data_IF_328901011031
#
_entry.id   IF_328901011031
#
_cell.length_a   1.000
_cell.length_b   1.000
_cell.length_c   1.000
_cell.angle_alpha   90.00
_cell.angle_beta   90.00
_cell.angle_gamma   90.00
#
_symmetry.space_group_name_H-M   'P 1'
#
loop_
_entity.id
_entity.type
_entity.pdbx_description
1 polymer ?
#
# COMPACT_ATOMS: atom_id res chain seq x y z
N UNK A 1 -15.90 -24.31 -2.37
CA UNK A 1 -15.90 -22.49 -3.01
C UNK A 1 -17.54 -22.96 -4.11
N UNK A 2 -18.56 -21.89 -3.57
CA UNK A 2 -19.73 -22.10 -4.84
C UNK A 2 -18.90 -21.25 -6.27
N UNK A 3 -19.21 -21.96 -7.24
CA UNK A 3 -18.86 -21.91 -8.34
C UNK A 3 -19.32 -20.47 -9.23
N UNK A 4 -20.36 -19.77 -8.90
CA UNK A 4 -20.73 -18.71 -9.33
C UNK A 4 -20.89 -17.53 -8.25
N UNK A 5 -20.51 -16.76 -8.63
CA UNK A 5 -20.93 -14.89 -7.66
C UNK A 5 -21.22 -13.83 -8.31
N UNK A 6 -21.87 -13.39 -7.83
CA UNK A 6 -21.45 -11.66 -8.82
C UNK A 6 -20.97 -10.72 -8.70
N UNK A 7 -19.62 -10.84 -7.74
CA UNK A 7 -18.62 -9.65 -7.49
C UNK A 7 -17.69 -11.34 -6.74
N UNK A 8 -16.49 -10.77 -7.69
CA UNK A 8 -15.19 -11.64 -7.09
C UNK A 8 -13.99 -10.49 -6.63
N UNK A 9 -13.47 -10.30 -5.99
CA UNK A 9 -12.60 -9.67 -5.40
C UNK A 9 -11.17 -10.15 -4.81
N UNK A 10 -10.61 -9.85 -5.88
CA UNK A 10 -8.97 -10.40 -5.87
C UNK A 10 -8.34 -9.68 -4.60
N UNK A 11 -7.93 -10.10 -3.68
CA UNK A 11 -6.97 -9.13 -2.54
C UNK A 11 -7.58 -9.03 -1.49
N UNK A 12 -7.01 -9.62 -0.35
CA UNK A 12 -7.90 -9.16 0.92
C UNK A 12 -7.08 -8.69 1.92
N UNK A 13 -6.50 -7.20 1.27
CA UNK A 13 -5.81 -6.54 1.59
C UNK A 13 -6.88 -5.15 2.09
N UNK A 14 -6.03 -3.74 2.89
CA UNK A 14 -7.41 -2.94 3.24
C UNK A 14 -8.24 -2.40 2.24
N UNK A 15 -7.86 -2.67 0.88
CA UNK A 15 -8.96 -2.09 -0.42
C UNK A 15 -10.05 -3.31 -0.47
N UNK A 16 -9.49 -4.82 -0.52
CA UNK A 16 -10.55 -5.72 -0.95
C UNK A 16 -11.24 -5.70 0.66
N UNK A 17 -10.66 -5.55 1.23
CA UNK A 17 -11.28 -5.95 2.88
C UNK A 17 -12.63 -4.94 3.26
N UNK A 18 -12.29 -3.85 3.39
CA UNK A 18 -12.93 -2.77 3.11
C UNK A 18 -14.26 -2.49 1.55
N UNK A 19 -14.03 -3.29 1.04
CA UNK A 19 -14.82 -3.34 -0.40
C UNK A 19 -16.12 -4.26 0.02
N UNK A 20 -15.28 -5.34 0.48
CA UNK A 20 -16.21 -6.43 0.78
C UNK A 20 -17.10 -6.26 2.09
N UNK A 21 -16.77 -5.56 3.02
CA UNK A 21 -17.51 -5.10 4.05
C UNK A 21 -18.56 -4.60 4.02
N UNK A 22 -17.93 -3.00 3.34
CA UNK A 22 -19.40 -2.28 2.56
C UNK A 22 -19.67 -2.55 1.31
N UNK A 23 -19.63 -3.30 0.76
CA UNK A 23 -20.58 -3.82 -0.22
C UNK A 23 -21.44 -4.92 0.09
N UNK A 24 -21.33 -5.74 1.14
CA UNK A 24 -21.99 -6.97 1.66
C UNK A 24 -23.01 -5.90 2.61
N UNK A 25 -22.97 -4.93 3.09
CA UNK A 25 -23.65 -4.61 3.65
C UNK A 25 -24.55 -3.38 3.17
N UNK A 26 -24.35 -2.69 2.06
CA UNK A 26 -24.70 -1.98 1.09
C UNK A 26 -25.76 -2.67 0.35
N UNK A 27 -25.48 -3.73 -0.49
CA UNK A 27 -25.99 -4.47 -1.24
C UNK A 27 -26.22 -5.95 -0.60
N UNK A 28 -26.96 -6.62 0.42
CA UNK A 28 -26.48 -7.83 1.14
C UNK A 28 -27.46 -8.98 0.41
N UNK A 29 -27.50 -8.56 -1.12
CA UNK A 29 -28.41 -9.45 -1.97
C UNK A 29 -27.36 -10.06 -3.09
N UNK A 30 -26.36 -9.57 -3.26
CA UNK A 30 -25.10 -9.90 -3.70
C UNK A 30 -24.51 -11.28 -3.67
N UNK A 31 -24.33 -11.89 -4.25
CA UNK A 31 -23.14 -13.45 -3.51
C UNK A 31 -21.39 -12.83 -3.97
N UNK A 32 -20.96 -12.09 -2.96
CA UNK A 32 -19.43 -12.06 -3.05
C UNK A 32 -18.54 -12.89 -2.53
N UNK A 33 -17.29 -13.05 -3.18
CA UNK A 33 -15.84 -13.45 -2.93
C UNK A 33 -15.43 -12.39 -2.54
N UNK A 34 -14.67 -12.60 -1.43
CA UNK A 34 -13.16 -11.94 -1.03
C UNK A 34 -11.90 -13.37 -1.13
N UNK A 35 -11.12 -13.14 -2.25
CA UNK A 35 -9.92 -14.08 -2.15
C UNK A 35 -8.69 -13.15 -1.49
N UNK A 36 -8.39 -14.05 -0.72
CA UNK A 36 -6.92 -13.85 0.36
C UNK A 36 -6.05 -14.60 -0.39
N UNK A 37 -4.89 -13.62 -0.86
CA UNK A 37 -3.78 -14.99 -1.61
C UNK A 37 -2.55 -14.71 -0.49
N UNK A 38 -2.69 -13.76 1.22
CA UNK A 38 -1.77 -13.36 2.00
C UNK A 38 -1.65 -14.57 2.85
N UNK A 39 -0.16 -15.40 3.06
CA UNK A 39 -0.20 -16.19 4.00
C UNK A 39 0.90 -15.52 5.20
N UNK A 40 0.98 -16.04 6.17
CA UNK A 40 1.86 -16.18 7.29
C UNK A 40 3.31 -15.97 7.29
N UNK A 41 3.87 -17.02 6.10
CA UNK A 41 5.09 -17.42 5.50
C UNK A 41 5.24 -16.21 4.14
N UNK A 42 4.30 -15.72 3.55
CA UNK A 42 3.98 -14.26 2.29
C UNK A 42 3.51 -13.58 2.44
N UNK A 43 3.90 -12.49 4.16
CA UNK A 43 3.15 -11.33 4.28
C UNK A 43 3.58 -10.12 3.24
N UNK A 44 2.34 -9.37 2.97
CA UNK A 44 3.27 -7.99 2.38
C UNK A 44 4.20 -6.87 3.26
N UNK A 45 4.94 -7.13 2.16
CA UNK A 45 6.65 -6.33 2.83
C UNK A 45 6.03 -4.94 3.11
N UNK A 46 6.56 -4.20 4.62
CA UNK A 46 5.86 -2.97 4.49
C UNK A 46 6.72 -2.14 5.82
N UNK A 47 6.43 -1.15 6.37
CA UNK A 47 7.39 -1.00 7.45
C UNK A 47 6.30 -0.38 8.22
N UNK A 48 4.87 -1.59 8.03
CA UNK A 48 4.07 -0.73 9.33
C UNK A 48 3.54 0.44 9.70
N UNK A 49 3.69 1.43 9.07
CA UNK A 49 3.19 2.72 10.06
C UNK A 49 1.38 3.33 9.19
N UNK A 50 0.82 3.48 10.20
CA UNK A 50 -0.42 3.89 9.50
C UNK A 50 -0.38 5.91 9.62
N UNK A 51 -0.40 6.25 8.73
CA UNK A 51 -0.27 7.59 8.42
C UNK A 51 -1.54 8.33 8.79
N UNK A 52 -1.53 9.98 9.33
CA UNK A 52 -2.38 10.82 9.66
C UNK A 52 -3.73 10.63 8.70
N UNK A 53 -3.29 10.59 7.68
CA UNK A 53 -4.87 9.96 6.69
C UNK A 53 -5.54 8.61 6.32
N UNK A 54 -4.77 8.16 6.89
CA UNK A 54 -5.57 6.85 7.30
C UNK A 54 -6.19 6.46 8.43
N UNK A 55 -5.43 7.05 9.77
CA UNK A 55 -6.07 7.27 10.55
C UNK A 55 -7.66 8.21 10.74
N UNK A 56 -7.42 8.90 10.15
CA UNK A 56 -8.50 9.85 9.73
C UNK A 56 -9.79 9.26 8.52
N UNK A 57 -9.18 7.90 7.83
CA UNK A 57 -10.03 7.11 7.16
C UNK A 57 -10.50 5.78 8.33
N UNK A 58 -10.11 5.92 9.00
CA UNK A 58 -10.60 4.68 9.75
C UNK A 58 -11.75 5.23 10.63
N UNK A 59 -11.12 6.38 11.25
CA UNK A 59 -12.35 7.29 12.20
C UNK A 59 -13.54 7.62 11.51
N UNK A 60 -13.25 7.87 10.41
CA UNK A 60 -14.55 8.00 9.19
C UNK A 60 -15.39 6.75 8.79
N UNK A 61 -15.22 5.94 9.11
CA UNK A 61 -15.54 4.10 9.01
C UNK A 61 -16.22 4.08 10.54
N UNK A 62 -16.25 4.71 12.00
CA UNK A 62 -16.19 4.09 13.28
C UNK A 62 -15.19 3.20 13.16
N UNK A 63 -14.26 2.86 13.23
CA UNK A 63 -13.08 1.94 13.30
C UNK A 63 -11.58 2.37 14.27
N UNK A 64 -11.65 1.41 15.44
CA UNK A 64 -10.60 1.94 16.12
C UNK A 64 -9.48 0.54 16.29
N UNK A 65 -8.19 1.28 16.30
CA UNK A 65 -7.12 -0.58 15.95
C UNK A 65 -7.08 -0.95 17.42
N UNK A 66 -7.48 -2.39 17.52
CA UNK A 66 -6.91 -3.40 18.85
C UNK A 66 -5.68 -3.03 19.24
N UNK A 67 -5.24 -2.92 20.48
CA UNK A 67 -4.03 -2.78 21.07
C UNK A 67 -3.09 -3.27 20.49
N UNK A 68 -3.48 -5.18 20.41
CA UNK A 68 -2.71 -5.97 20.34
C UNK A 68 -2.18 -5.75 18.56
N UNK A 69 -2.41 -5.04 17.61
CA UNK A 69 -2.12 -4.60 16.42
C UNK A 69 -0.75 -3.55 16.78
N UNK A 70 -0.51 -3.08 17.74
CA UNK A 70 0.13 -1.86 17.51
C UNK A 70 1.75 -2.38 17.98
N UNK A 71 2.53 -1.90 17.63
CA UNK A 71 4.17 -1.96 17.81
C UNK A 71 4.85 -0.47 18.41
N UNK A 72 5.72 -1.34 19.00
CA UNK A 72 6.32 -0.04 20.09
C UNK A 72 7.59 0.47 19.52
N UNK A 73 8.45 1.78 19.02
CA UNK A 73 7.54 2.60 19.75
C UNK A 73 6.22 3.03 18.77
N UNK A 74 5.62 4.04 19.52
CA UNK A 74 4.74 4.54 18.36
C UNK A 74 5.38 6.64 17.70
N UNK A 75 5.52 6.65 17.13
CA UNK A 75 5.93 7.38 16.52
C UNK A 75 5.00 9.24 16.70
N UNK A 76 6.43 10.05 16.98
CA UNK A 76 5.44 11.63 16.97
C UNK A 76 6.01 12.40 15.88
N UNK A 77 7.22 12.33 15.26
CA UNK A 77 8.33 13.23 14.63
C UNK A 77 8.74 12.38 13.70
N UNK A 78 8.83 12.80 12.24
CA UNK A 78 9.45 11.86 11.29
C UNK A 78 11.01 12.88 11.12
N UNK A 79 12.46 12.34 11.35
CA UNK A 79 13.35 12.66 10.71
C UNK A 79 13.65 12.31 9.20
N UNK A 80 13.95 13.38 8.82
CA UNK A 80 14.70 13.53 7.34
C UNK A 80 15.73 13.59 7.15
N UNK A 81 16.35 12.53 6.22
CA UNK A 81 17.93 12.89 5.87
C UNK A 81 18.28 13.27 4.25
N UNK A 82 18.75 13.66 4.10
CA UNK A 82 19.43 14.41 2.93
C UNK A 82 20.89 14.32 2.87
N UNK A 83 21.18 12.63 2.46
CA UNK A 83 22.81 12.26 2.46
C UNK A 83 23.44 13.16 1.36
N UNK A 84 22.80 13.56 0.28
CA UNK A 84 23.36 14.22 -0.60
C UNK A 84 24.02 15.80 -0.52
N UNK A 85 23.40 16.61 0.87
CA UNK A 85 22.98 18.15 1.14
C UNK A 85 23.72 17.64 2.50
N UNK A 86 24.12 16.78 3.28
CA UNK A 86 24.39 16.50 4.49
C UNK A 86 23.50 16.88 5.96
N UNK A 87 21.81 17.21 5.14
CA UNK A 87 21.14 17.35 6.07
C UNK A 87 20.23 16.65 6.56
N UNK A 88 20.01 17.24 7.78
CA UNK A 88 18.85 16.05 8.51
C UNK A 88 17.95 17.98 9.57
N UNK A 89 16.62 16.93 9.11
CA UNK A 89 15.69 18.12 9.51
C UNK A 89 14.66 16.80 10.48
N UNK A 90 13.85 17.57 11.13
CA UNK A 90 12.49 16.72 11.85
C UNK A 90 11.36 17.70 11.48
N UNK A 91 10.21 16.65 11.37
CA UNK A 91 8.79 17.42 11.00
C UNK A 91 7.40 16.29 11.57
N UNK A 92 7.08 17.11 12.82
CA UNK A 92 5.79 16.63 13.58
C UNK A 92 4.94 15.72 12.62
N UNK A 93 4.74 14.85 12.95
CA UNK A 93 3.96 13.73 12.28
C UNK A 93 3.50 12.61 13.23
N UNK A 94 1.91 12.38 13.46
CA UNK A 94 2.20 10.96 14.14
C UNK A 94 1.86 9.68 13.22
N UNK A 95 2.20 8.64 13.57
CA UNK A 95 2.13 7.26 12.61
C UNK A 95 2.06 6.41 13.93
N UNK A 96 0.98 5.47 13.48
CA UNK A 96 1.11 4.55 14.40
C UNK A 96 1.49 3.10 13.99
N UNK A 97 2.77 2.80 14.90
CA UNK A 97 3.12 1.60 14.18
C UNK A 97 2.70 0.37 15.15
N UNK A 98 2.67 -0.80 13.85
CA UNK A 98 2.09 -1.73 13.85
C UNK A 98 2.01 -2.78 13.05
N UNK A 99 2.07 -3.98 13.37
CA UNK A 99 2.03 -5.79 12.58
C UNK A 99 0.98 -5.39 11.51
N UNK A 100 1.89 -5.21 10.21
CA UNK A 100 0.93 -5.11 8.95
C UNK A 100 0.32 -6.52 8.63
N UNK A 101 0.88 -7.43 9.17
CA UNK A 101 0.38 -8.66 8.94
C UNK A 101 -1.02 -9.14 9.39
N UNK A 102 -1.05 -8.68 11.00
CA UNK A 102 -2.06 -8.66 11.71
C UNK A 102 -3.41 -7.60 11.49
N UNK A 103 -2.72 -6.86 11.03
CA UNK A 103 -4.01 -5.36 10.86
C UNK A 103 -4.20 -5.82 9.48
N UNK A 104 -3.42 -6.72 8.38
CA UNK A 104 -4.33 -7.23 7.74
C UNK A 104 -5.84 -8.16 7.81
N UNK A 105 -4.78 -9.08 8.93
CA UNK A 105 -6.10 -10.37 9.26
C UNK A 105 -7.09 -9.45 9.90
N UNK A 106 -7.09 -8.80 10.77
CA UNK A 106 -7.89 -7.46 10.91
C UNK A 106 -8.63 -7.72 10.38
N UNK A 107 -8.74 -6.53 9.28
CA UNK A 107 -9.59 -5.99 8.52
C UNK A 107 -10.36 -7.05 7.82
N UNK A 108 -10.17 -8.51 7.90
CA UNK A 108 -10.54 -9.66 6.84
C UNK A 108 -11.85 -10.06 7.76
N UNK A 109 -11.21 -10.03 8.98
CA UNK A 109 -11.97 -10.55 10.48
C UNK A 109 -13.48 -9.72 10.53
N UNK A 110 -13.36 -8.40 10.07
CA UNK A 110 -14.53 -7.11 10.07
C UNK A 110 -15.42 -7.79 8.60
N UNK A 111 -15.16 -8.76 7.79
CA UNK A 111 -15.84 -8.75 6.56
C UNK A 111 -17.11 -9.65 7.46
N UNK A 112 -18.52 -9.60 7.05
CA UNK A 112 -19.51 -10.12 7.38
C UNK A 112 -19.25 -12.03 7.04
N UNK A 113 -20.11 -12.92 7.81
CA UNK A 113 -19.93 -14.50 7.05
C UNK A 113 -21.02 -14.80 6.23
N UNK A 114 -21.87 -13.21 5.25
CA UNK A 114 -22.48 -13.34 4.38
C UNK A 114 -21.50 -13.32 2.95
N UNK A 115 -20.35 -13.09 3.29
CA UNK A 115 -19.30 -12.79 2.22
C UNK A 115 -18.55 -14.14 2.58
N UNK A 116 -18.17 -14.83 1.06
CA UNK A 116 -17.41 -15.96 1.21
C UNK A 116 -16.17 -15.42 1.20
N UNK A 117 -15.33 -15.29 2.43
CA UNK A 117 -14.02 -14.96 2.27
C UNK A 117 -13.23 -16.73 1.67
N UNK A 118 -12.01 -16.99 1.15
CA UNK A 118 -11.26 -17.75 0.59
C UNK A 118 -10.15 -17.85 0.78
N UNK A 119 -9.28 -18.32 1.00
CA UNK A 119 -7.69 -18.24 1.08
C UNK A 119 -7.43 -19.22 -0.13
N UNK A 120 -6.52 -18.61 -1.28
CA UNK A 120 -5.78 -18.85 -2.34
C UNK A 120 -5.32 -17.57 -3.83
N UNK A 121 -4.90 -18.23 -4.24
CA UNK A 121 -4.29 -17.26 -5.61
C UNK A 121 -4.86 -17.53 -6.27
N UNK A 122 -5.53 -16.61 -7.24
CA UNK A 122 -6.04 -15.93 -8.59
C UNK A 122 -4.16 -15.89 -9.74
N UNK A 123 -4.54 -17.08 -10.25
CA UNK A 123 -3.62 -17.49 -11.27
C UNK A 123 -4.17 -17.40 -13.26
N UNK A 124 -5.32 -16.88 -13.19
CA UNK A 124 -6.14 -17.38 -14.35
C UNK A 124 -6.95 -16.34 -14.40
N UNK A 125 -7.02 -15.00 -15.35
CA UNK A 125 -8.57 -14.85 -16.05
C UNK A 125 -8.88 -15.10 -17.49
N UNK A 126 -10.21 -14.80 -17.57
CA UNK A 126 -11.00 -15.07 -18.82
C UNK A 126 -11.94 -14.82 -18.74
N UNK A 127 -11.80 -13.82 -19.23
CA UNK A 127 -13.70 -13.04 -19.59
C UNK A 127 -14.40 -13.39 -20.98
N UNK A 128 -15.52 -14.15 -21.03
CA UNK A 128 -16.51 -14.70 -21.99
C UNK A 128 -17.88 -14.11 -21.54
N UNK A 129 -18.55 -13.32 -22.91
CA UNK A 129 -19.87 -13.17 -22.60
C UNK A 129 -20.58 -12.52 -21.37
N UNK A 130 -19.63 -11.80 -21.01
CA UNK A 130 -19.76 -10.95 -19.58
C UNK A 130 -19.87 -11.26 -18.17
N UNK A 131 -19.13 -12.36 -18.32
CA UNK A 131 -19.12 -13.32 -17.04
C UNK A 131 -17.28 -12.98 -17.05
N UNK A 132 -16.68 -13.73 -15.72
CA UNK A 132 -15.14 -13.44 -15.65
C UNK A 132 -15.05 -14.90 -15.09
N UNK A 133 -14.74 -15.89 -15.94
CA UNK A 133 -14.19 -16.99 -15.26
C UNK A 133 -12.33 -17.23 -14.76
N UNK A 134 -12.35 -17.48 -13.11
CA UNK A 134 -11.28 -17.72 -12.43
C UNK A 134 -10.68 -18.25 -11.99
N UNK A 135 -9.18 -18.70 -12.47
CA UNK A 135 -8.84 -20.48 -11.57
C UNK A 135 -8.20 -19.91 -10.77
N UNK A 136 -8.15 -20.12 -9.45
CA UNK A 136 -7.61 -20.22 -8.22
C UNK A 136 -6.49 -21.36 -7.65
N UNK A 137 -5.96 -21.11 -7.41
CA UNK A 137 -4.77 -21.84 -6.58
C UNK A 137 -4.96 -21.81 -4.37
N UNK A 138 -5.64 -22.85 -4.67
CA UNK A 138 -5.39 -23.45 -2.94
C UNK A 138 -4.77 -24.26 -2.65
N UNK A 139 -4.37 -24.29 -1.03
CA UNK A 139 -3.50 -25.60 -0.54
C UNK A 139 -4.26 -27.13 -0.90
N UNK A 140 -5.84 -26.92 -1.36
CA UNK A 140 -6.49 -28.24 -1.70
C UNK A 140 -6.23 -28.43 -3.07
N UNK A 141 -5.79 -27.88 -3.65
CA UNK A 141 -5.46 -27.58 -5.28
C UNK A 141 -5.97 -26.49 -6.23
N UNK A 142 -6.48 -26.76 -7.53
CA UNK A 142 -7.00 -25.91 -8.23
C UNK A 142 -8.42 -25.64 -8.72
N UNK A 143 -8.88 -24.43 -7.85
CA UNK A 143 -10.68 -24.09 -8.02
C UNK A 143 -10.89 -23.20 -9.58
N UNK A 144 -11.97 -23.66 -9.99
CA UNK A 144 -12.35 -22.26 -10.90
C UNK A 144 -13.78 -21.96 -10.42
N UNK A 145 -14.07 -20.25 -10.37
CA UNK A 145 -15.20 -19.78 -10.19
C UNK A 145 -15.63 -18.84 -11.53
N UNK A 146 -16.55 -18.23 -11.39
CA UNK A 146 -17.42 -17.79 -12.22
C UNK A 146 -17.85 -16.18 -11.57
N UNK A 147 -17.51 -14.87 -11.80
CA UNK A 147 -18.21 -13.81 -11.48
C UNK A 147 -18.93 -12.73 -12.67
N UNK A 148 -19.99 -12.15 -12.10
CA UNK A 148 -20.53 -11.06 -13.01
C UNK A 148 -19.51 -9.84 -12.87
N UNK A 149 -18.52 -9.68 -12.05
CA UNK A 149 -18.17 -8.25 -11.71
C UNK A 149 -16.77 -8.47 -11.18
N UNK A 150 -15.82 -8.35 -11.39
CA UNK A 150 -14.00 -8.57 -11.65
C UNK A 150 -13.79 -7.25 -10.65
N UNK A 151 -13.32 -7.40 -9.39
CA UNK A 151 -12.87 -6.51 -8.62
C UNK A 151 -10.91 -6.76 -8.29
N UNK A 152 -10.13 -6.35 -8.91
CA UNK A 152 -8.51 -6.10 -8.87
C UNK A 152 -7.87 -5.34 -7.59
N UNK A 153 -7.99 -5.77 -6.29
CA UNK A 153 -7.66 -5.32 -5.29
C UNK A 153 -5.63 -5.91 -4.60
N UNK A 154 -5.49 -6.34 -5.70
CA UNK A 154 -4.37 -7.60 -5.59
C UNK A 154 -2.91 -6.85 -5.85
N UNK A 155 -2.70 -5.49 -5.38
CA UNK A 155 -1.39 -4.43 -4.96
C UNK A 155 -1.03 -4.29 -6.35
N UNK A 156 0.50 -4.38 -6.32
CA UNK A 156 1.32 -3.85 -7.34
C UNK A 156 1.00 -4.76 -7.90
N UNK A 157 1.17 -6.31 -7.53
CA UNK A 157 1.42 -7.09 -8.88
C UNK A 157 -0.22 -7.31 -9.12
N UNK A 158 -0.90 -6.69 -9.49
CA UNK A 158 -2.46 -6.97 -9.85
C UNK A 158 -2.24 -7.86 -11.29
N UNK A 159 -2.55 -9.16 -10.66
CA UNK A 159 -3.21 -9.72 -12.49
C UNK A 159 -4.48 -9.13 -13.35
N UNK A 160 -5.55 -8.81 -12.27
CA UNK A 160 -6.34 -8.05 -12.99
C UNK A 160 -5.97 -6.83 -13.94
N UNK A 161 -5.17 -6.47 -13.36
CA UNK A 161 -4.46 -4.92 -13.80
C UNK A 161 -3.75 -5.02 -15.08
N UNK A 162 -2.76 -6.46 -15.02
CA UNK A 162 -2.33 -6.90 -16.62
C UNK A 162 -3.15 -7.54 -16.79
N UNK A 163 -4.03 -8.55 -16.87
CA UNK A 163 -4.99 -8.92 -18.22
C UNK A 163 -5.55 -8.19 -18.58
N UNK A 164 -6.19 -7.20 -18.07
CA UNK A 164 -7.22 -6.29 -18.48
C UNK A 164 -7.22 -5.13 -19.32
N UNK A 165 -5.99 -4.48 -18.61
CA UNK A 165 -5.52 -3.03 -19.04
C UNK A 165 -3.86 -2.87 -19.68
N UNK A 166 -3.13 -4.24 -19.12
CA UNK A 166 -1.53 -4.25 -19.68
C UNK A 166 -0.99 -3.25 -18.23
N UNK A 167 0.12 -3.92 -18.38
CA UNK A 167 1.16 -3.36 -16.95
C UNK A 167 2.40 -2.09 -17.84
N UNK A 168 1.50 -1.25 -17.47
CA UNK A 168 2.60 0.14 -17.75
C UNK A 168 2.56 1.25 -16.87
N UNK A 169 2.28 0.48 -15.51
CA UNK A 169 2.71 1.44 -13.97
C UNK A 169 4.22 1.63 -13.73
N UNK A 170 4.62 2.79 -13.15
CA UNK A 170 6.15 2.51 -12.97
C UNK A 170 6.37 1.61 -11.92
N UNK A 171 7.11 0.45 -11.73
CA UNK A 171 7.05 -0.22 -10.26
C UNK A 171 9.02 0.02 -9.78
N UNK A 172 8.96 -0.36 -8.27
CA UNK A 172 10.53 0.12 -8.04
C UNK A 172 9.99 -1.58 -6.81
N UNK A 173 10.87 -2.09 -6.48
CA UNK A 173 11.55 -2.90 -5.91
C UNK A 173 12.02 -2.23 -4.52
N UNK A 174 11.11 -2.91 -3.34
CA UNK A 174 10.80 -2.18 -2.09
C UNK A 174 11.35 -3.53 -1.52
N UNK A 175 13.36 -3.36 -0.99
CA UNK A 175 13.60 -3.98 0.10
C UNK A 175 13.46 -3.48 1.34
N UNK A 176 13.70 -4.22 2.32
CA UNK A 176 13.69 -4.33 4.19
C UNK A 176 14.53 -5.16 4.38
N UNK A 177 15.13 -5.10 5.06
CA UNK A 177 16.24 -5.73 6.09
C UNK A 177 15.58 -5.45 7.77
N UNK A 178 15.84 -6.20 8.14
CA UNK A 178 15.53 -6.44 9.72
C UNK A 178 16.95 -6.71 10.49
N UNK A 179 17.25 -5.62 11.45
CA UNK A 179 18.34 -5.79 12.48
C UNK A 179 18.21 -5.74 13.67
N UNK A 180 19.02 -6.53 14.84
CA UNK A 180 18.31 -6.47 16.13
C UNK A 180 19.00 -4.97 16.60
N UNK A 181 18.20 -4.24 17.62
CA UNK A 181 18.49 -2.97 17.81
C UNK A 181 18.15 -2.92 19.47
N UNK A 182 20.05 -3.36 19.86
CA UNK A 182 19.85 -3.09 21.05
C UNK A 182 20.08 -1.26 21.86
N UNK A 183 20.47 -0.44 20.92
CA UNK A 183 20.56 0.82 20.86
C UNK A 183 19.31 1.50 20.41
N UNK A 184 19.21 2.74 21.55
CA UNK A 184 18.02 3.97 21.75
C UNK A 184 18.28 4.85 20.65
N UNK A 185 19.67 5.06 20.42
CA UNK A 185 20.16 5.99 19.13
C UNK A 185 19.32 6.71 18.45
N UNK A 186 19.23 5.62 17.54
CA UNK A 186 18.19 5.73 16.25
C UNK A 186 16.84 6.43 16.27
N UNK A 187 16.54 6.91 16.05
CA UNK A 187 15.36 7.61 16.00
C UNK A 187 14.39 6.62 15.72
N UNK A 188 12.85 6.69 16.04
CA UNK A 188 11.56 6.18 16.05
C UNK A 188 11.49 5.56 14.28
N UNK A 189 11.40 6.61 13.60
CA UNK A 189 11.01 6.89 12.23
C UNK A 189 11.85 7.99 11.59
N UNK A 190 13.30 7.39 10.65
CA UNK A 190 13.47 8.31 9.79
C UNK A 190 13.51 8.11 8.02
N UNK A 191 12.67 9.43 7.42
CA UNK A 191 12.54 9.24 5.64
C UNK A 191 13.80 9.79 5.29
N UNK A 192 14.84 8.68 4.30
CA UNK A 192 16.13 8.93 3.69
C UNK A 192 15.80 9.35 2.46
N UNK A 193 16.26 10.40 2.02
CA UNK A 193 16.91 10.55 0.53
C UNK A 193 18.20 10.69 0.37
N UNK A 194 18.46 9.49 -0.72
CA UNK A 194 19.93 9.36 -1.24
C UNK A 194 19.64 9.15 -3.24
N UNK A 195 19.94 10.69 -4.00
CA UNK A 195 19.52 10.28 -5.15
C UNK A 195 21.28 9.25 -6.01
N UNK A 196 21.94 8.88 -5.08
CA UNK A 196 23.02 7.80 -6.02
C UNK A 196 22.45 6.99 -5.81
N UNK A 197 21.55 6.71 -5.06
CA UNK A 197 21.27 4.91 -4.72
C UNK A 197 19.52 4.85 -5.24
N UNK A 198 18.54 5.90 -5.34
CA UNK A 198 17.77 5.50 -5.66
C UNK A 198 16.87 7.34 -5.85
N UNK A 199 16.17 7.23 -7.14
CA UNK A 199 15.35 8.50 -7.46
C UNK A 199 14.05 8.62 -6.74
N UNK A 200 13.94 8.14 -5.21
CA UNK A 200 12.65 7.75 -4.42
C UNK A 200 13.56 7.66 -2.63
N UNK A 201 12.60 7.44 -1.83
CA UNK A 201 12.78 7.45 -0.48
C UNK A 201 13.16 6.14 -0.05
N UNK A 202 13.72 6.47 0.84
CA UNK A 202 14.40 5.01 1.59
C UNK A 202 13.68 5.35 3.43
N UNK A 203 13.99 4.75 4.28
CA UNK A 203 13.10 4.62 6.04
C UNK A 203 14.12 3.87 6.46
N UNK A 204 14.54 4.05 8.03
CA UNK A 204 14.47 3.21 9.64
C UNK A 204 13.23 3.40 9.99
N UNK A 205 12.85 2.30 10.31
CA UNK A 205 11.79 2.31 11.49
C UNK A 205 12.04 1.39 12.59
N UNK A 206 12.20 1.88 13.89
CA UNK A 206 11.74 1.20 14.69
C UNK A 206 10.53 0.45 15.18
N UNK A 207 10.74 -1.16 15.88
CA UNK A 207 9.87 -1.87 15.92
C UNK A 207 10.31 -3.02 16.68
N UNK A 208 9.39 -3.21 17.95
CA UNK A 208 9.95 -4.32 19.10
C UNK A 208 11.35 -4.45 19.49
N UNK A 209 11.98 -3.88 19.67
CA UNK A 209 13.62 -3.90 19.83
C UNK A 209 14.42 -4.53 18.68
N UNK A 210 13.82 -4.17 17.76
CA UNK A 210 14.76 -4.33 16.20
C UNK A 210 14.44 -2.63 15.71
N UNK A 211 15.21 -2.54 14.42
CA UNK A 211 15.47 -1.65 13.52
C UNK A 211 14.74 -2.04 12.16
N UNK A 212 14.34 -1.66 11.10
CA UNK A 212 13.89 -2.15 9.57
C UNK A 212 14.41 -0.95 8.49
N UNK A 213 15.67 -1.41 8.31
CA UNK A 213 15.94 -0.27 6.63
C UNK A 213 15.59 -0.85 5.93
N UNK A 214 14.73 -0.14 4.93
CA UNK A 214 14.18 -0.43 3.71
C UNK A 214 13.90 0.59 2.94
N UNK A 215 14.25 0.47 1.72
CA UNK A 215 13.86 1.95 0.25
C UNK A 215 13.35 0.67 -0.91
N UNK A 216 12.86 2.30 -1.59
CA UNK A 216 12.49 1.53 -3.56
C UNK A 216 13.29 1.84 -4.02
N UNK A 217 13.82 0.69 -4.86
CA UNK A 217 14.99 0.70 -6.16
C UNK A 217 14.63 0.59 -7.22
N UNK A 218 14.94 0.93 -8.39
CA UNK A 218 14.77 0.28 -9.69
C UNK A 218 15.18 -1.29 -9.85
N UNK A 219 13.82 -2.13 -10.19
CA UNK A 219 14.35 -3.24 -10.24
C UNK A 219 15.65 -4.03 -11.16
N UNK A 220 16.21 -3.40 -11.98
CA UNK A 220 17.57 -4.01 -12.54
C UNK A 220 18.58 -4.05 -11.90
N UNK A 221 18.40 -3.16 -10.49
CA UNK A 221 19.85 -2.52 -9.45
C UNK A 221 19.31 -2.73 -8.14
N UNK A 222 18.37 -3.03 -7.96
CA UNK A 222 17.58 -3.12 -6.82
C UNK A 222 18.64 -3.24 -5.64
N UNK A 223 19.00 -4.88 -5.47
CA UNK A 223 20.07 -5.29 -4.42
C UNK A 223 21.57 -4.51 -4.38
N UNK A 224 22.14 -3.95 -5.26
CA UNK A 224 23.22 -3.27 -5.12
C UNK A 224 23.16 -2.12 -4.67
N UNK A 225 21.67 -1.28 -4.98
CA UNK A 225 21.41 -0.01 -4.81
C UNK A 225 21.24 0.17 -3.08
N UNK A 226 20.61 -0.74 -3.11
CA UNK A 226 20.31 -1.11 -0.95
C UNK A 226 21.01 -1.32 -0.62
N UNK A 227 22.23 -2.08 -0.57
CA UNK A 227 23.69 -2.17 -0.06
C UNK A 227 24.11 -0.72 -0.37
N UNK A 228 24.60 -0.37 -1.19
CA UNK A 228 25.06 1.09 -1.53
C UNK A 228 24.65 1.89 -0.14
N UNK A 229 23.06 2.17 -0.29
CA UNK A 229 22.41 2.88 0.26
C UNK A 229 22.88 2.32 1.53
N UNK A 230 22.64 1.19 2.36
CA UNK A 230 23.44 0.96 3.63
C UNK A 230 24.36 1.12 4.15
N UNK A 231 25.44 0.97 3.55
CA UNK A 231 26.81 1.48 3.11
C UNK A 231 27.17 3.08 3.99
N UNK A 232 26.02 3.75 3.36
CA UNK A 232 26.37 5.50 3.14
C UNK A 232 25.81 6.09 3.89
N UNK A 233 24.61 5.23 4.50
CA UNK A 233 24.02 5.56 5.97
C UNK A 233 24.60 5.49 6.74
N UNK A 234 25.16 4.33 6.60
CA UNK A 234 25.85 3.96 8.40
C UNK A 234 27.21 4.63 8.11
N UNK A 235 28.01 5.30 7.38
CA UNK A 235 28.99 6.11 7.29
C UNK A 235 28.50 7.70 7.19
N UNK A 236 27.26 8.51 7.48
CA UNK A 236 26.26 9.29 7.68
C UNK A 236 25.54 9.49 9.36
N UNK A 237 25.67 8.27 9.62
CA UNK A 237 24.56 7.94 10.98
C UNK A 237 25.78 7.79 12.00
N UNK A 238 27.07 7.21 11.59
CA UNK A 238 28.74 6.70 12.57
C UNK A 238 27.88 5.71 13.15
N UNK A 239 27.08 4.33 12.30
CA UNK A 239 26.38 3.11 13.31
C UNK A 239 27.18 2.18 12.13
N UNK A 240 26.41 0.98 12.62
CA UNK A 240 26.65 -0.21 11.84
C UNK A 240 25.35 -1.13 12.33
N UNK A 241 24.57 -1.43 11.05
CA UNK A 241 23.56 -2.30 11.45
C UNK A 241 23.64 -4.04 11.65
N UNK A 242 24.92 -4.53 11.14
CA UNK A 242 25.61 -5.78 11.32
C UNK A 242 24.74 -6.54 10.08
N UNK A 243 24.93 -8.14 10.60
CA UNK A 243 24.12 -8.76 9.80
C UNK A 243 22.21 -8.90 10.00
N UNK A 244 21.53 -8.42 8.85
CA UNK A 244 20.19 -8.90 9.33
C UNK A 244 19.77 -10.16 9.29
N UNK A 245 18.66 -10.12 10.20
CA UNK A 245 18.00 -11.04 11.02
C UNK A 245 17.10 -11.69 9.82
N UNK A 246 16.48 -10.69 8.66
CA UNK A 246 15.61 -10.61 7.72
C UNK A 246 15.63 -10.10 6.90
N UNK A 247 15.58 -10.83 5.74
CA UNK A 247 15.79 -9.44 4.20
C UNK A 247 14.28 -10.15 3.89
N UNK A 248 13.61 -9.01 2.85
CA UNK A 248 12.23 -9.01 2.67
C UNK A 248 12.09 -8.10 1.52
N UNK A 249 11.49 -8.45 0.43
CA UNK A 249 11.45 -7.82 -0.97
C UNK A 249 9.75 -7.94 -1.60
N UNK A 250 9.62 -6.39 -2.28
CA UNK A 250 8.04 -6.33 -3.01
C UNK A 250 8.09 -5.77 -3.69
N UNK A 251 7.03 -5.67 -5.13
CA UNK A 251 6.80 -4.49 -5.78
C UNK A 251 6.10 -3.42 -4.91
N UNK A 252 6.12 -2.48 -5.40
CA UNK A 252 5.63 -1.38 -4.88
C UNK A 252 5.08 -0.50 -6.52
N UNK A 253 4.20 0.22 -6.77
CA UNK A 253 3.79 0.86 -7.27
C UNK A 253 3.88 2.40 -7.62
N UNK A 254 4.62 2.92 -8.37
CA UNK A 254 4.92 4.60 -8.27
C UNK A 254 3.81 5.41 -9.56
N UNK A 255 2.66 5.94 -9.94
CA UNK A 255 2.59 6.42 -11.01
C UNK A 255 2.92 7.59 -10.88
N UNK A 256 2.84 7.89 -12.11
CA UNK A 256 3.87 9.36 -12.86
C UNK A 256 2.62 9.97 -13.63
N UNK A 257 1.53 9.34 -14.14
CA UNK A 257 0.89 10.42 -15.19
C UNK A 257 -0.76 10.00 -14.99
N UNK A 258 -1.61 10.99 -14.65
CA UNK A 258 -2.88 10.81 -14.12
C UNK A 258 -3.42 9.21 -14.64
N UNK A 259 -2.99 9.23 -16.53
CA UNK A 259 -3.73 7.78 -16.84
C UNK A 259 -3.25 6.44 -15.90
N UNK A 260 -2.48 6.27 -15.05
CA UNK A 260 -1.63 5.75 -14.26
C UNK A 260 -2.55 5.13 -13.23
N UNK A 261 -3.64 6.10 -12.63
CA UNK A 261 -4.80 6.41 -11.83
C UNK A 261 -6.15 5.63 -12.43
N UNK A 262 -6.15 4.07 -12.67
CA UNK A 262 -7.60 3.53 -13.45
C UNK A 262 -8.60 3.27 -12.26
N UNK A 263 -9.48 3.44 -12.65
CA UNK A 263 -11.44 2.84 -12.14
C UNK A 263 -11.67 1.71 -12.62
N UNK A 264 -11.28 1.08 -14.01
CA UNK A 264 -12.02 0.29 -14.62
C UNK A 264 -12.21 0.56 -16.00
N UNK A 265 -13.03 -0.88 -16.23
CA UNK A 265 -13.30 -0.95 -17.70
C UNK A 265 -14.63 -2.02 -17.63
N UNK A 266 -15.62 -1.67 -17.96
CA UNK A 266 -17.14 -2.39 -17.99
C UNK A 266 -17.21 -2.64 -16.99
N UNK A 267 -17.21 -4.21 -16.36
CA UNK A 267 -17.49 -5.15 -15.20
C UNK A 267 -16.38 -5.31 -14.79
N UNK A 268 -15.04 -5.30 -15.03
CA UNK A 268 -13.94 -4.94 -14.22
C UNK A 268 -13.09 -3.61 -13.66
N UNK A 269 -12.90 -3.40 -12.42
CA UNK A 269 -12.71 -2.47 -11.15
C UNK A 269 -11.53 -2.78 -10.60
N UNK A 270 -10.93 -1.43 -10.45
CA UNK A 270 -9.31 -1.94 -9.59
C UNK A 270 -9.42 -0.73 -8.63
N UNK A 271 -9.23 -1.15 -7.41
CA UNK A 271 -9.00 -0.52 -6.42
C UNK A 271 -7.55 -0.30 -5.41
N UNK A 272 -7.42 0.58 -4.60
CA UNK A 272 -5.76 0.66 -4.34
C UNK A 272 -5.11 0.69 -4.68
N UNK A 273 -3.77 -0.20 -4.64
CA UNK A 273 -2.55 -0.04 -5.20
C UNK A 273 -2.94 -0.89 -6.74
N UNK A 274 -3.61 -1.58 -7.15
CA UNK A 274 -3.64 -2.23 -8.07
C UNK A 274 -4.56 -1.06 -8.90
N UNK A 275 -4.97 -0.07 -8.92
CA UNK A 275 -6.10 1.38 -9.63
C UNK A 275 -4.19 2.24 -9.63
N UNK A 276 -3.35 1.76 -8.96
CA UNK A 276 -2.51 2.89 -8.95
C UNK A 276 -2.66 3.63 -7.83
N UNK A 277 -3.78 3.48 -6.71
CA UNK A 277 -3.99 4.47 -6.09
C UNK A 277 -3.02 4.49 -4.59
N UNK A 278 -1.67 5.17 -4.69
CA UNK A 278 -0.92 4.96 -3.85
C UNK A 278 0.19 6.54 -4.46
N UNK A 279 0.59 6.89 -3.02
CA UNK A 279 1.00 8.13 -3.17
C UNK A 279 2.75 8.02 -3.44
N UNK A 280 2.89 8.67 -4.72
CA UNK A 280 4.17 8.34 -5.85
C UNK A 280 5.60 8.66 -4.50
N UNK A 281 5.21 10.23 -4.00
CA UNK A 281 6.37 10.59 -2.69
C UNK A 281 6.23 10.08 -1.66
N UNK A 282 5.56 8.97 -1.06
CA UNK A 282 5.98 8.47 -0.06
C UNK A 282 5.08 6.68 0.42
N UNK A 283 5.19 6.44 -1.01
CA UNK A 283 4.62 5.50 -0.81
C UNK A 283 3.45 5.07 0.70
N UNK A 284 2.99 5.79 1.00
CA UNK A 284 1.68 5.43 1.77
C UNK A 284 0.49 5.19 0.93
N UNK A 285 0.05 3.97 1.05
CA UNK A 285 -1.35 3.67 0.12
C UNK A 285 -2.44 3.11 1.08
N UNK A 286 -2.53 3.06 2.00
CA UNK A 286 -3.88 2.38 2.94
C UNK A 286 -4.89 3.39 2.92
N UNK A 287 -4.51 4.58 3.37
CA UNK A 287 -6.01 5.31 3.60
C UNK A 287 -6.46 5.36 1.77
N UNK A 288 -5.90 5.53 0.81
CA UNK A 288 -6.35 5.45 -0.74
C UNK A 288 -6.67 4.20 -1.33
N UNK A 289 -5.99 2.68 -0.21
CA UNK A 289 -6.66 1.51 -0.21
C UNK A 289 -8.07 1.35 0.08
N UNK A 290 -8.17 1.83 1.36
CA UNK A 290 -9.89 1.62 2.28
C UNK A 290 -10.73 3.24 1.22
N UNK A 291 -10.10 3.83 0.91
CA UNK A 291 -11.31 5.02 0.58
C UNK A 291 -11.85 4.33 -0.73
N UNK A 292 -10.92 4.04 -1.54
CA UNK A 292 -11.47 3.39 -3.01
C UNK A 292 -12.56 1.92 -2.70
N UNK A 293 -11.90 1.67 -1.70
CA UNK A 293 -12.73 0.39 -1.50
C UNK A 293 -14.53 0.48 -1.46
N UNK A 294 -14.36 2.12 -0.32
CA UNK A 294 -15.52 1.77 -0.03
C UNK A 294 -16.26 2.91 -0.87
N UNK A 295 -15.69 3.68 -1.81
CA UNK A 295 -16.65 4.24 -2.50
C UNK A 295 -16.62 3.35 -4.17
N UNK A 296 -16.40 2.13 -4.12
CA UNK A 296 -16.76 1.16 -5.18
C UNK A 296 -18.06 0.80 -4.61
N UNK A 297 -17.75 0.05 -3.37
CA UNK A 297 -18.91 -0.26 -2.77
C UNK A 297 -20.27 0.71 -2.60
N UNK A 298 -19.99 2.27 -2.57
CA UNK A 298 -21.40 3.10 -2.71
C UNK A 298 -21.54 3.43 -4.22
N UNK A 299 -20.76 3.01 -5.45
CA UNK A 299 -21.19 3.23 -6.77
C UNK A 299 -21.58 2.21 -7.57
N UNK A 300 -21.53 0.62 -6.33
CA UNK A 300 -22.52 -0.01 -6.65
C UNK A 300 -23.83 -0.38 -5.88
N UNK A 301 -24.13 0.24 -4.77
CA UNK A 301 -25.36 0.54 -4.11
C UNK A 301 -25.67 1.70 -5.11
N UNK A 302 -25.44 2.75 -5.60
CA UNK A 302 -26.33 3.35 -6.21
C UNK A 302 -26.62 3.12 -8.08
N UNK A 303 -25.51 2.23 -8.56
CA UNK A 303 -25.62 2.14 -9.90
C UNK A 303 -25.46 0.60 -10.17
N UNK A 304 -25.82 -0.03 -9.20
CA UNK A 304 -26.12 -1.92 -9.98
C UNK A 304 -27.36 -2.10 -10.63
N UNK A 305 -28.41 -2.06 -10.23
CA UNK A 305 -29.90 -1.54 -11.08
C UNK A 305 -29.67 -0.76 -12.04
N UNK A 306 -28.70 -0.05 -12.54
CA UNK A 306 -28.87 0.71 -13.40
C UNK A 306 -27.55 0.24 -14.52
N UNK A 307 -27.00 -0.33 -14.66
CA UNK A 307 -25.55 -0.75 -14.96
C UNK A 307 -24.71 0.19 -14.81
N UNK A 308 -24.92 1.52 -14.24
CA UNK A 308 -23.60 2.75 -14.26
C UNK A 308 -22.65 2.71 -13.29
N UNK A 309 -22.55 1.35 -12.68
CA UNK A 309 -21.57 1.26 -11.84
C UNK A 309 -19.63 1.98 -12.09
N UNK A 310 -19.41 2.02 -13.12
CA UNK A 310 -18.15 2.91 -13.27
C UNK A 310 -18.23 3.96 -13.41
N UNK A 311 -19.37 4.91 -14.25
CA UNK A 311 -19.41 6.18 -14.12
C UNK A 311 -19.42 6.99 -12.90
N UNK A 312 -20.34 5.96 -12.21
CA UNK A 312 -20.42 6.35 -10.53
C UNK A 312 -19.19 7.03 -10.07
N UNK A 313 -18.17 5.48 -9.95
CA UNK A 313 -16.94 5.37 -9.29
C UNK A 313 -15.85 6.12 -9.74
N UNK A 314 -16.05 6.72 -11.32
CA UNK A 314 -15.02 6.91 -11.71
C UNK A 314 -15.64 8.64 -11.00
N UNK A 315 -16.86 9.20 -10.63
CA UNK A 315 -16.99 10.75 -10.37
C UNK A 315 -16.62 10.53 -8.59
N UNK A 316 -16.94 9.67 -8.18
CA UNK A 316 -17.27 9.71 -6.65
C UNK A 316 -14.93 8.94 -6.35
N UNK A 317 -14.31 8.60 -7.41
CA UNK A 317 -12.85 8.87 -6.87
C UNK A 317 -12.52 9.80 -7.84
N UNK A 318 -12.92 11.06 -7.97
CA UNK A 318 -12.45 12.34 -8.37
C UNK A 318 -11.61 12.83 -7.94
N UNK A 319 -11.91 13.21 -6.52
CA UNK A 319 -11.25 13.74 -5.16
C UNK A 319 -9.97 13.12 -5.06
N UNK A 320 -10.05 11.57 -4.51
CA UNK A 320 -8.77 11.06 -4.61
C UNK A 320 -8.01 10.78 -5.74
N UNK A 321 -8.05 11.08 -6.89
CA UNK A 321 -7.43 10.89 -8.43
C UNK A 321 -6.69 12.18 -8.33
N UNK A 322 -7.12 13.43 -7.67
CA UNK A 322 -6.63 14.92 -7.59
C UNK A 322 -5.64 14.60 -6.39
N UNK A 323 -6.14 14.11 -5.64
CA UNK A 323 -5.11 14.52 -4.54
C UNK A 323 -3.54 13.14 -4.72
N UNK A 324 -3.60 12.18 -5.50
CA UNK A 324 -2.69 11.79 -6.09
C UNK A 324 -2.20 12.11 -6.93
N UNK A 325 -2.85 13.01 -7.82
CA UNK A 325 -2.06 13.67 -8.81
C UNK A 325 -0.77 15.00 -8.30
N UNK A 326 -1.41 15.48 -6.96
CA UNK A 326 -1.04 16.52 -6.01
C UNK A 326 0.42 15.46 -5.93
N UNK A 327 0.51 14.55 -5.06
CA UNK A 327 1.44 13.71 -4.75
C UNK A 327 2.28 13.73 -5.80
N UNK A 328 2.15 13.40 -6.86
CA UNK A 328 2.76 13.12 -7.86
C UNK A 328 3.84 14.21 -8.25
N UNK A 329 3.47 15.48 -8.35
CA UNK A 329 3.73 16.92 -8.56
C UNK A 329 4.73 16.91 -7.16
N UNK A 330 4.41 16.98 -5.79
CA UNK A 330 5.12 16.64 -4.74
C UNK A 330 6.56 15.55 -5.12
N UNK A 331 6.34 14.62 -5.31
CA UNK A 331 7.41 13.78 -5.21
C UNK A 331 8.63 14.18 -6.30
N UNK A 332 8.35 15.25 -7.60
CA UNK A 332 9.14 15.40 -8.37
C UNK A 332 9.98 16.52 -7.12
N UNK A 333 9.22 17.34 -6.65
CA UNK A 333 10.03 18.49 -5.74
C UNK A 333 11.05 17.69 -4.80
N UNK A 334 10.77 17.03 -3.81
CA UNK A 334 11.06 16.24 -3.45
C UNK A 334 12.40 14.89 -3.35
N UNK A 335 12.09 14.46 -4.67
CA UNK A 335 13.32 13.59 -5.27
C UNK A 335 14.31 14.36 -6.48
N UNK A 336 14.05 15.87 -6.13
CA UNK A 336 14.88 16.78 -6.74
C UNK A 336 16.40 17.26 -5.59
N UNK A 337 17.39 16.48 -5.81
CA UNK A 337 18.51 17.41 -4.29
C UNK A 337 18.43 18.83 -4.79
N UNK A 338 18.68 19.06 -5.42
CA UNK A 338 18.32 20.89 -5.58
C UNK A 338 17.19 21.36 -4.43
N UNK A 339 16.12 21.29 -5.04
CA UNK A 339 15.07 21.36 -4.37
C UNK A 339 14.28 21.12 -3.71
N UNK A 340 14.64 19.77 -3.13
CA UNK A 340 14.81 19.65 -1.52
C UNK A 340 15.90 20.16 -0.78
N UNK A 341 17.44 20.17 -0.95
CA UNK A 341 18.14 21.36 -0.39
C UNK A 341 17.50 22.31 0.25
N UNK A 342 16.66 22.91 -0.70
CA UNK A 342 16.94 24.63 -0.45
C UNK A 342 15.27 24.72 0.43
N UNK A 343 14.14 23.74 0.32
CA UNK A 343 13.10 23.28 1.45
C UNK A 343 13.80 22.83 2.45
N UNK A 344 15.03 22.16 2.67
CA UNK A 344 15.57 21.44 3.93
C UNK A 344 16.43 22.88 4.85
N UNK A 345 17.01 23.77 4.06
CA UNK A 345 17.82 25.05 4.04
C UNK A 345 16.99 26.06 4.69
N UNK A 346 15.70 25.82 4.12
CA UNK A 346 14.69 27.09 4.46
C UNK A 346 13.93 26.76 6.16
N UNK A 347 14.08 25.69 6.57
CA UNK A 347 13.43 25.22 7.96
C UNK A 347 12.05 25.18 7.77
N UNK A 348 11.26 25.44 6.61
CA UNK A 348 9.63 25.40 5.96
C UNK A 348 9.02 23.87 7.39
N UNK A 349 7.92 24.38 8.11
CA UNK A 349 7.57 23.03 9.00
C UNK A 349 8.45 22.40 9.52
N UNK A 350 9.69 22.38 9.66
CA UNK A 350 11.16 21.91 10.42
C UNK A 350 10.67 22.41 12.32
N UNK A 351 10.65 21.29 13.13
CA UNK A 351 10.86 21.79 14.21
C UNK A 351 12.19 21.51 14.78
N UNK A 352 12.48 22.13 15.61
CA UNK A 352 13.65 22.24 16.66
C UNK A 352 13.09 20.66 17.78
N UNK A 353 14.24 19.83 18.02
CA UNK A 353 14.22 19.20 18.90
C UNK A 353 15.27 19.78 20.44
N UNK A 354 14.25 19.74 21.59
CA UNK A 354 14.70 19.95 22.55
C UNK A 354 16.61 18.73 22.86
N UNK A 355 17.53 19.40 23.33
CA UNK A 355 18.61 18.40 23.59
C UNK A 355 18.80 18.03 24.72
#
# INVERSE_FOLDING_TARGET
>A
MDKSYDVAIIGGGPAGSVLAKELSKLTPSLRILLLDGQTKKNPKVCGGLLAPDAQAMFAKLGLTLPTHLLSNPQIFDVETLDLNNGRVRYYQRHYLNMDRYAFDKWLISLVPTTVNVAEGRCEGIVSEEGLHRLTIRTAEGIDTVTARYLVGADGASSLVRRTVFGDHIKKYVAIQQTFPCADEALPPYSCIFDPETSDSCSWTIRKEGYILLGGAFEPSRCREAFEAQKTRLEAFLGVQFGEPIKTEACQVTSPRRHKDLLCGLDRVFLVGEAAGFISASSFEGISSAVLSGRLLAEAFAEGYAAGKILPIYRKKTRSLRRKLWRKMQKRRILCSPTLRGLIMKSGVQSMEKYR
#
